data_IF_589019975907
#
_entry.id   IF_589019975907
#
_cell.length_a   1.000
_cell.length_b   1.000
_cell.length_c   1.000
_cell.angle_alpha   90.00
_cell.angle_beta   90.00
_cell.angle_gamma   90.00
#
_symmetry.space_group_name_H-M   'P 1'
#
loop_
_entity.id
_entity.type
_entity.pdbx_description
1 polymer ?
#
# COMPACT_ATOMS: atom_id res chain seq x y z
N UNK A 1 14.10 29.06 -13.63
CA UNK A 1 14.71 27.50 -13.29
C UNK A 1 13.48 27.11 -12.91
N UNK A 2 13.05 25.80 -13.42
CA UNK A 2 11.63 24.59 -12.48
C UNK A 2 12.77 23.75 -12.20
N UNK A 3 12.35 23.02 -10.90
CA UNK A 3 12.66 21.83 -9.84
C UNK A 3 11.51 20.96 -9.74
N UNK A 4 11.75 19.78 -10.06
CA UNK A 4 10.55 18.64 -9.16
C UNK A 4 11.09 18.32 -8.38
N UNK A 5 10.76 18.03 -7.15
CA UNK A 5 10.91 17.42 -5.81
C UNK A 5 9.70 16.33 -5.27
N UNK A 6 10.79 14.81 -5.37
CA UNK A 6 10.09 13.42 -5.69
C UNK A 6 10.13 12.86 -4.34
N UNK A 7 9.39 12.34 -3.35
CA UNK A 7 9.08 11.59 -2.31
C UNK A 7 8.67 9.93 -2.83
N UNK A 8 9.61 8.98 -2.59
CA UNK A 8 9.87 7.47 -3.19
C UNK A 8 9.10 6.84 -2.76
N UNK A 9 8.50 5.96 -2.80
CA UNK A 9 7.98 4.63 -2.32
C UNK A 9 8.81 3.82 -1.68
N UNK A 10 8.95 3.00 -0.61
CA UNK A 10 8.11 2.91 -0.06
C UNK A 10 7.81 3.56 1.34
N UNK A 11 7.53 4.18 1.69
CA UNK A 11 7.29 4.96 3.48
C UNK A 11 5.71 4.31 3.93
N UNK A 12 6.30 4.67 5.52
CA UNK A 12 4.58 4.64 6.11
C UNK A 12 3.88 5.66 5.62
N UNK A 13 2.61 5.29 5.50
CA UNK A 13 1.26 6.56 4.89
C UNK A 13 1.27 7.28 6.13
N UNK A 14 1.33 6.68 7.35
CA UNK A 14 0.74 7.83 8.79
C UNK A 14 2.13 8.50 9.52
N UNK A 15 3.48 8.99 8.46
CA UNK A 15 3.98 9.95 8.91
C UNK A 15 4.56 10.86 7.51
N UNK A 16 4.09 11.87 7.58
CA UNK A 16 4.69 12.94 6.53
C UNK A 16 5.70 13.49 6.31
N UNK A 17 6.63 13.02 5.19
CA UNK A 17 8.03 13.46 4.94
C UNK A 17 7.68 15.04 5.33
N UNK A 18 8.93 15.60 5.87
CA UNK A 18 8.48 17.14 5.84
C UNK A 18 9.51 17.63 5.42
N UNK A 19 10.52 17.29 4.97
CA UNK A 19 11.59 17.78 4.15
C UNK A 19 11.24 18.37 3.04
N UNK A 20 10.42 17.72 2.27
CA UNK A 20 9.69 18.48 0.72
C UNK A 20 9.19 19.59 0.98
N UNK A 21 8.14 19.69 1.91
CA UNK A 21 7.38 20.91 2.27
C UNK A 21 8.21 22.24 2.51
N UNK A 22 9.49 21.86 3.46
CA UNK A 22 10.37 22.46 4.11
C UNK A 22 11.00 23.59 2.69
N UNK A 23 11.64 21.93 1.94
CA UNK A 23 12.39 23.09 0.67
C UNK A 23 11.83 23.63 -0.53
N UNK A 24 10.77 22.78 -0.53
CA UNK A 24 9.79 23.98 -1.37
C UNK A 24 9.73 25.47 -0.89
N UNK A 25 8.93 25.34 0.27
CA UNK A 25 8.90 26.48 0.72
C UNK A 25 10.60 27.72 0.91
N UNK A 26 11.48 27.65 0.80
CA UNK A 26 12.84 27.80 1.04
C UNK A 26 13.18 28.30 -0.73
N UNK A 27 13.20 27.23 -1.58
CA UNK A 27 13.08 27.48 -3.24
C UNK A 27 11.89 28.51 -4.06
N UNK A 28 11.02 28.61 -3.41
CA UNK A 28 9.68 29.30 -3.54
C UNK A 28 10.09 30.92 -3.46
N UNK A 29 10.81 31.25 -1.85
CA UNK A 29 11.06 32.08 -1.41
C UNK A 29 12.02 33.10 -2.21
N UNK A 30 12.67 32.27 -2.90
CA UNK A 30 14.13 32.18 -4.30
C UNK A 30 14.04 32.82 -5.54
N UNK A 31 12.09 32.62 -5.99
CA UNK A 31 11.57 32.91 -6.92
C UNK A 31 12.17 31.63 -7.94
N UNK A 32 12.04 30.61 -7.48
CA UNK A 32 12.25 29.01 -8.11
C UNK A 32 11.13 28.12 -7.81
N UNK A 33 10.49 27.98 -9.54
CA UNK A 33 9.26 27.35 -9.50
C UNK A 33 9.43 25.60 -9.03
N UNK A 34 8.64 25.54 -7.77
CA UNK A 34 8.86 23.82 -7.61
C UNK A 34 7.45 23.35 -7.81
N UNK A 35 7.79 21.99 -8.28
CA UNK A 35 6.50 21.13 -8.21
C UNK A 35 7.26 20.09 -7.01
N UNK A 36 6.30 19.25 -6.27
CA UNK A 36 6.14 18.35 -5.36
C UNK A 36 5.26 17.24 -6.29
N UNK A 37 5.99 15.94 -5.94
CA UNK A 37 4.80 14.63 -6.10
C UNK A 37 5.24 14.04 -4.88
N UNK A 38 4.23 13.46 -4.39
CA UNK A 38 4.30 12.24 -3.49
C UNK A 38 4.10 10.85 -3.79
N UNK A 39 5.27 9.85 -4.96
CA UNK A 39 5.18 9.17 -5.45
C UNK A 39 4.42 7.88 -4.56
N UNK A 40 4.99 8.06 -2.81
CA UNK A 40 4.64 7.10 -1.98
C UNK A 40 2.93 7.04 -1.70
N UNK A 41 2.18 8.36 -1.39
CA UNK A 41 0.77 8.41 -1.86
C UNK A 41 0.50 7.92 -3.07
N UNK A 42 0.49 8.21 -3.91
CA UNK A 42 0.13 8.10 -5.40
C UNK A 42 0.17 6.53 -5.34
N UNK A 43 1.08 5.51 -5.04
CA UNK A 43 1.14 4.33 -4.97
C UNK A 43 0.08 4.10 -4.33
N UNK A 44 0.04 4.35 -2.78
CA UNK A 44 -1.10 3.92 -2.33
C UNK A 44 -2.51 4.36 -2.57
N UNK A 45 -3.00 5.48 -3.50
CA UNK A 45 -4.24 5.81 -4.06
C UNK A 45 -4.26 4.78 -5.03
N UNK A 46 -3.23 3.76 -5.89
CA UNK A 46 -3.59 3.33 -6.97
C UNK A 46 -3.88 1.72 -6.09
N UNK A 47 -3.09 1.25 -5.30
CA UNK A 47 -2.92 0.30 -5.18
C UNK A 47 -4.35 -0.27 -3.70
N UNK A 48 -4.47 0.61 -3.44
CA UNK A 48 -5.14 0.52 -2.01
C UNK A 48 -6.75 0.82 -2.44
N UNK A 49 -7.50 -0.27 -3.26
CA UNK A 49 -8.46 0.08 -3.95
C UNK A 49 -9.21 -1.31 -4.24
N UNK A 50 -10.23 -1.41 -4.45
CA UNK A 50 -10.91 -2.55 -4.09
C UNK A 50 -10.68 -3.29 -5.34
N UNK A 51 -11.04 -3.10 -6.53
CA UNK A 51 -10.51 -3.18 -7.67
C UNK A 51 -8.78 -4.16 -7.58
N UNK A 52 -8.31 -3.23 -7.12
CA UNK A 52 -6.64 -4.16 -7.21
C UNK A 52 -6.55 -5.14 -6.51
N UNK A 53 -7.01 -4.82 -4.94
CA UNK A 53 -7.55 -6.17 -3.78
C UNK A 53 -7.93 -7.51 -4.88
N UNK A 54 -9.05 -7.05 -5.31
CA UNK A 54 -9.68 -8.31 -5.85
C UNK A 54 -8.54 -8.99 -6.80
N UNK A 55 -8.21 -8.30 -7.60
CA UNK A 55 -7.02 -8.74 -8.75
C UNK A 55 -5.92 -9.56 -7.65
N UNK A 56 -5.73 -8.76 -7.00
CA UNK A 56 -4.32 -9.66 -6.10
C UNK A 56 -4.88 -11.05 -5.66
N UNK A 57 -6.31 -10.68 -5.16
CA UNK A 57 -6.63 -12.40 -4.42
C UNK A 57 -7.07 -13.27 -5.62
N UNK A 58 -7.42 -12.84 -6.63
CA UNK A 58 -7.16 -13.46 -7.70
C UNK A 58 -6.12 -14.14 -8.20
N UNK A 59 -4.66 -13.50 -8.08
CA UNK A 59 -3.85 -13.88 -8.53
C UNK A 59 -3.03 -15.12 -7.17
N UNK A 60 -3.36 -14.61 -5.94
CA UNK A 60 -3.24 -15.57 -4.94
C UNK A 60 -4.22 -16.63 -4.63
N UNK A 61 -5.16 -16.65 -5.52
CA UNK A 61 -5.35 -18.23 -5.48
C UNK A 61 -4.96 -19.13 -6.82
N UNK A 62 -4.71 -18.46 -7.85
CA UNK A 62 -4.19 -19.27 -8.96
C UNK A 62 -2.98 -19.52 -9.16
N UNK A 63 -1.82 -19.04 -8.06
CA UNK A 63 -0.13 -19.42 -8.21
C UNK A 63 -0.51 -20.05 -6.51
N UNK A 64 -1.13 -20.00 -5.32
CA UNK A 64 -0.83 -20.27 -4.24
C UNK A 64 -2.11 -21.08 -3.80
N UNK A 65 -3.46 -21.06 -4.23
CA UNK A 65 -4.53 -21.88 -3.73
C UNK A 65 -4.08 -23.37 -4.56
N UNK A 66 -5.26 -24.09 -4.28
CA UNK A 66 -5.62 -25.82 -4.32
C UNK A 66 -5.27 -26.27 -5.75
N UNK A 67 -5.42 -25.23 -6.41
CA UNK A 67 -5.16 -25.67 -8.09
C UNK A 67 -3.81 -24.95 -8.53
N UNK A 68 -3.31 -24.93 -7.72
CA UNK A 68 -1.82 -23.80 -7.66
C UNK A 68 -0.67 -24.36 -8.55
N UNK A 69 0.05 -23.74 -9.48
CA UNK A 69 0.99 -24.46 -10.25
C UNK A 69 1.97 -24.96 -9.63
N UNK A 70 2.14 -26.13 -9.00
CA UNK A 70 2.84 -26.54 -8.19
C UNK A 70 4.61 -26.58 -9.36
N UNK A 71 4.73 -26.80 -10.70
CA UNK A 71 5.97 -26.37 -11.15
C UNK A 71 6.87 -25.49 -11.04
N UNK A 72 6.17 -24.06 -10.90
CA UNK A 72 7.12 -23.04 -11.08
C UNK A 72 7.23 -22.56 -9.84
N UNK A 73 6.86 -23.32 -8.19
CA UNK A 73 7.43 -22.54 -6.99
C UNK A 73 8.61 -23.17 -6.93
N UNK A 74 9.86 -23.96 -7.76
CA UNK A 74 10.92 -24.11 -7.26
C UNK A 74 11.99 -23.04 -7.56
N UNK A 75 11.82 -22.69 -8.55
CA UNK A 75 12.09 -21.33 -9.24
C UNK A 75 12.60 -20.00 -8.64
N UNK A 76 11.31 -19.76 -7.82
CA UNK A 76 11.31 -18.20 -6.82
C UNK A 76 12.38 -18.26 -6.02
N UNK A 77 13.42 -17.47 -6.05
CA UNK A 77 14.38 -17.19 -5.12
C UNK A 77 14.12 -16.69 -3.36
N UNK A 78 12.47 -15.81 -3.48
CA UNK A 78 11.90 -15.82 -2.34
C UNK A 78 10.39 -16.34 -2.18
N UNK A 79 10.35 -17.15 -1.22
CA UNK A 79 9.14 -17.91 -1.34
C UNK A 79 8.45 -17.39 0.23
N UNK A 80 7.37 -16.79 -0.16
CA UNK A 80 6.55 -16.35 1.23
C UNK A 80 6.12 -17.09 1.93
N UNK A 81 6.02 -16.93 3.81
CA UNK A 81 5.49 -18.04 4.51
C UNK A 81 4.65 -18.73 4.40
N UNK A 82 4.08 -20.27 5.00
CA UNK A 82 3.14 -20.85 4.37
C UNK A 82 1.65 -20.44 4.64
N UNK A 83 2.14 -19.49 6.44
CA UNK A 83 1.02 -19.20 6.59
C UNK A 83 0.59 -17.41 6.65
N UNK A 84 1.51 -16.97 5.98
CA UNK A 84 0.89 -16.15 5.43
C UNK A 84 0.07 -16.04 4.54
N UNK A 85 0.16 -16.64 3.54
CA UNK A 85 -0.44 -17.52 2.00
C UNK A 85 -1.27 -17.88 2.90
N UNK A 86 -1.41 -18.64 3.44
CA UNK A 86 -3.02 -19.56 3.98
C UNK A 86 -4.01 -18.59 4.79
N UNK A 87 -3.32 -17.71 5.83
CA UNK A 87 -3.83 -16.43 6.25
C UNK A 87 -4.28 -15.11 4.92
N UNK A 88 -3.98 -14.89 4.08
CA UNK A 88 -4.61 -14.34 2.92
C UNK A 88 -5.39 -15.08 1.90
N UNK A 89 -5.42 -16.21 1.66
CA UNK A 89 -6.21 -16.85 1.21
C UNK A 89 -7.56 -17.10 1.98
N UNK A 90 -7.65 -16.96 2.78
CA UNK A 90 -8.87 -16.98 3.75
C UNK A 90 -9.55 -15.47 3.91
N UNK A 91 -8.68 -14.64 4.12
CA UNK A 91 -9.27 -13.34 4.34
C UNK A 91 -9.64 -12.63 3.54
N UNK A 92 -8.24 -12.81 2.03
CA UNK A 92 -8.51 -11.61 1.29
C UNK A 92 -9.40 -11.18 0.60
N UNK A 93 -10.39 -11.90 0.32
CA UNK A 93 -12.09 -11.19 -0.11
C UNK A 93 -12.34 -10.48 1.18
N UNK A 94 -12.23 -10.27 2.30
CA UNK A 94 -12.73 -9.57 3.17
C UNK A 94 -11.87 -8.39 3.26
N UNK A 95 -10.36 -8.67 3.15
CA UNK A 95 -9.73 -7.19 2.86
C UNK A 95 -9.60 -6.25 1.75
N UNK A 96 -10.25 -6.81 0.27
CA UNK A 96 -10.77 -6.32 -0.77
C UNK A 96 -11.97 -5.60 -0.25
N UNK A 97 -13.37 -6.24 0.30
CA UNK A 97 -14.29 -5.47 0.54
C UNK A 97 -14.24 -4.29 1.54
N UNK A 98 -13.15 -4.13 1.95
CA UNK A 98 -12.51 -3.56 3.25
C UNK A 98 -11.86 -2.44 3.36
N UNK A 99 -10.99 -2.53 1.71
CA UNK A 99 -9.62 -1.40 1.75
C UNK A 99 -10.55 0.12 1.75
N UNK A 100 -11.04 0.08 1.28
CA UNK A 100 -11.39 1.43 0.65
C UNK A 100 -12.05 2.19 1.95
N UNK A 101 -12.90 1.30 2.69
CA UNK A 101 -13.57 1.93 4.40
C UNK A 101 -12.48 2.17 4.84
N UNK A 102 -11.17 1.35 4.94
CA UNK A 102 -9.96 1.55 5.76
C UNK A 102 -9.15 2.83 5.72
N UNK A 103 -9.33 2.74 4.59
CA UNK A 103 -8.59 3.77 3.43
C UNK A 103 -9.10 5.44 4.28
N UNK A 104 -10.28 5.26 3.97
CA UNK A 104 -11.14 6.56 4.58
C UNK A 104 -11.39 6.63 5.89
N UNK A 105 -11.15 5.70 6.71
CA UNK A 105 -11.13 6.09 7.88
C UNK A 105 -9.49 6.76 8.46
N UNK A 106 -8.84 6.14 7.61
CA UNK A 106 -6.89 6.48 7.70
C UNK A 106 -6.90 8.19 7.51
N UNK A 107 -8.01 8.42 6.35
CA UNK A 107 -7.81 10.03 5.77
C UNK A 107 -8.74 10.66 6.75
N UNK A 108 -9.07 10.39 7.91
CA UNK A 108 -10.28 10.90 8.89
C UNK A 108 -9.98 11.49 10.23
N UNK A 109 -10.32 12.37 10.68
CA UNK A 109 -10.00 12.51 12.52
C UNK A 109 -10.45 11.26 12.99
N UNK A 110 -11.12 9.88 12.85
CA UNK A 110 -11.58 8.65 13.19
C UNK A 110 -10.21 8.10 13.44
N UNK A 111 -9.80 8.24 12.79
CA UNK A 111 -8.31 7.56 12.46
C UNK A 111 -7.56 7.90 14.33
N UNK A 112 -7.46 8.73 14.72
CA UNK A 112 -7.27 8.94 15.80
C UNK A 112 -8.05 8.36 16.86
N UNK A 113 -8.97 8.08 16.98
CA UNK A 113 -9.52 6.84 17.66
C UNK A 113 -8.45 5.54 17.68
N UNK A 114 -8.56 5.16 19.04
CA UNK A 114 -7.42 4.06 18.88
C UNK A 114 -7.93 2.82 18.88
N UNK A 115 -8.88 2.40 19.11
CA UNK A 115 -9.86 1.15 18.36
C UNK A 115 -9.91 0.99 17.11
N UNK A 116 -10.55 2.41 16.64
CA UNK A 116 -11.12 2.31 15.36
C UNK A 116 -9.52 2.64 14.30
N UNK A 117 -8.70 3.25 15.14
CA UNK A 117 -7.43 3.82 13.96
C UNK A 117 -6.82 2.68 13.84
N UNK A 118 -6.62 1.81 14.85
CA UNK A 118 -5.52 0.70 14.75
C UNK A 118 -6.55 -0.63 14.17
N UNK A 119 -7.48 -0.81 13.73
CA UNK A 119 -8.51 -1.82 13.18
C UNK A 119 -8.36 -0.87 11.56
N UNK A 120 -8.43 0.01 11.34
CA UNK A 120 -8.31 0.60 9.92
C UNK A 120 -7.00 0.55 9.50
N UNK A 121 -5.96 0.59 10.53
CA UNK A 121 -4.51 0.42 9.78
C UNK A 121 -4.29 -0.65 10.00
N UNK A 122 -4.48 -1.81 9.92
CA UNK A 122 -4.30 -3.44 10.73
C UNK A 122 -4.91 -3.69 8.88
N UNK A 123 -6.23 -3.21 8.63
CA UNK A 123 -6.43 -3.75 7.14
C UNK A 123 -5.49 -2.99 6.17
N UNK A 124 -5.06 -2.12 5.82
CA UNK A 124 -4.09 -1.45 5.29
C UNK A 124 -2.87 -2.34 4.71
N UNK A 125 -2.30 -2.57 6.12
CA UNK A 125 -1.18 -3.23 6.15
C UNK A 125 -1.60 -4.53 5.25
N UNK A 126 -2.44 -5.29 6.06
CA UNK A 126 -2.68 -6.78 5.46
C UNK A 126 -3.21 -6.61 4.29
N UNK A 127 -3.94 -5.37 3.70
CA UNK A 127 -3.49 -5.06 2.17
C UNK A 127 -2.42 -5.49 1.20
N UNK A 128 -1.47 -4.17 1.96
CA UNK A 128 0.00 -4.00 1.42
C UNK A 128 0.62 -5.44 1.55
N UNK A 129 0.60 -6.09 2.38
CA UNK A 129 0.66 -7.80 2.56
C UNK A 129 0.27 -8.38 0.97
N UNK A 130 -0.88 -8.53 1.00
CA UNK A 130 -1.33 -8.78 -0.05
C UNK A 130 -0.58 -8.82 -1.38
N UNK A 131 -1.11 -7.28 -1.65
CA UNK A 131 -0.13 -7.02 -2.92
C UNK A 131 1.52 -6.98 -2.98
N UNK A 132 2.05 -6.70 -2.07
CA UNK A 132 3.50 -7.42 -2.04
C UNK A 132 3.71 -8.86 -2.17
N UNK A 133 3.28 -10.03 -2.17
CA UNK A 133 3.61 -10.91 -2.34
C UNK A 133 4.21 -11.17 -3.42
N UNK A 134 5.35 -12.51 -3.67
CA UNK A 134 5.57 -12.75 -5.26
C UNK A 134 5.22 -13.12 -5.91
N UNK A 135 4.35 -13.11 -7.13
CA UNK A 135 3.82 -13.52 -7.75
C UNK A 135 4.36 -13.88 -9.02
#
# INVERSE_FOLDING_TARGET
MKVMLLFPPNWTPTMPHLALPTLTAYLRERGVEVLQRDLNLEVFDEILTQDYMQNAVARLQSEYGAAGRSAQRSSRKQQPHPDVVKQLLQNGPHLAAQVERAKSVVRSPAFYDGPIGLRSFQVIIDCLELASLPY
#
